data_IF_174921149468
#
_entry.id   IF_174921149468
#
_cell.length_a   1.000
_cell.length_b   1.000
_cell.length_c   1.000
_cell.angle_alpha   90.00
_cell.angle_beta   90.00
_cell.angle_gamma   90.00
#
_symmetry.space_group_name_H-M   'P 1'
#
loop_
_entity.id
_entity.type
_entity.pdbx_description
1 polymer ?
#
# COMPACT_ATOMS: atom_id res chain seq x y z
N UNK A 1 -22.19 8.17 -7.85
CA UNK A 1 -21.57 6.63 -8.37
C UNK A 1 -20.89 5.97 -7.25
N UNK A 2 -20.51 4.73 -7.05
CA UNK A 2 -19.84 4.32 -6.30
C UNK A 2 -18.64 4.10 -6.89
N UNK A 3 -17.58 4.21 -6.40
CA UNK A 3 -16.51 3.97 -7.16
C UNK A 3 -16.02 2.79 -6.83
N UNK A 4 -15.48 1.53 -8.25
CA UNK A 4 -15.14 0.49 -7.80
C UNK A 4 -13.88 0.03 -7.86
N UNK A 5 -13.17 0.87 -7.54
CA UNK A 5 -11.90 0.77 -7.53
C UNK A 5 -11.36 0.10 -6.00
N UNK A 6 -10.74 -1.23 -6.11
CA UNK A 6 -11.00 -2.31 -4.90
C UNK A 6 -9.94 -1.47 -3.77
N UNK A 7 -8.68 -0.28 -3.87
CA UNK A 7 -8.24 0.59 -3.02
C UNK A 7 -9.03 1.34 -2.63
N UNK A 8 -9.90 2.24 -3.17
CA UNK A 8 -11.00 2.80 -2.63
C UNK A 8 -12.03 2.07 -1.44
N UNK A 9 -12.55 0.77 -1.91
CA UNK A 9 -13.39 -0.09 -0.94
C UNK A 9 -12.36 -0.38 0.47
N UNK A 10 -10.90 -0.69 0.03
CA UNK A 10 -10.36 -0.74 1.42
C UNK A 10 -10.30 0.41 2.71
N UNK A 11 -9.76 1.04 1.75
CA UNK A 11 -9.80 2.64 2.35
C UNK A 11 -11.16 2.64 3.02
N UNK A 12 -11.87 2.67 2.30
CA UNK A 12 -13.56 3.15 3.48
C UNK A 12 -13.59 2.63 4.66
N UNK A 13 -12.91 1.07 4.37
CA UNK A 13 -12.80 -0.11 5.85
C UNK A 13 -11.90 0.34 6.94
N UNK A 14 -11.10 1.43 6.46
CA UNK A 14 -10.14 1.58 7.40
C UNK A 14 -10.45 2.24 8.95
N UNK A 15 -9.64 2.12 9.86
CA UNK A 15 -10.29 2.68 11.59
C UNK A 15 -10.26 3.61 11.37
N UNK A 16 -11.10 4.25 12.20
CA UNK A 16 -11.25 6.19 12.78
C UNK A 16 -10.16 6.64 13.00
N UNK A 17 -9.34 5.72 13.89
CA UNK A 17 -7.95 5.48 14.50
C UNK A 17 -6.69 5.04 13.42
N UNK A 18 -6.34 5.91 12.58
CA UNK A 18 -5.62 5.82 11.72
C UNK A 18 -3.71 5.41 12.31
N UNK A 19 -3.76 5.29 13.46
CA UNK A 19 -2.73 5.67 14.39
C UNK A 19 -2.53 3.73 14.69
N UNK A 20 -3.14 3.16 14.67
CA UNK A 20 -3.27 1.62 15.13
C UNK A 20 -2.59 0.76 13.91
N UNK A 21 -2.05 0.01 14.62
CA UNK A 21 -1.03 -1.29 14.06
C UNK A 21 -2.13 -2.02 12.80
N UNK A 22 -1.64 -1.40 11.80
CA UNK A 22 -2.53 -2.40 10.44
C UNK A 22 -1.95 -3.54 9.84
N UNK A 23 0.02 -3.35 9.88
CA UNK A 23 0.55 -4.86 10.04
C UNK A 23 1.74 -5.18 11.28
N UNK A 24 2.01 -5.65 11.91
CA UNK A 24 3.23 -5.98 12.86
C UNK A 24 4.16 -6.67 11.89
N UNK A 25 5.16 -6.81 11.87
CA UNK A 25 6.33 -7.07 11.09
C UNK A 25 7.58 -7.23 11.91
N UNK A 26 9.00 -7.93 11.18
CA UNK A 26 9.69 -8.71 12.22
C UNK A 26 11.07 -7.53 11.06
N UNK A 27 11.99 -6.89 11.51
CA UNK A 27 12.72 -6.12 10.60
C UNK A 27 13.97 -7.34 10.27
N UNK A 28 14.81 -7.08 9.53
CA UNK A 28 16.14 -8.28 8.86
C UNK A 28 17.13 -9.00 10.35
N UNK A 29 16.98 -7.59 11.36
CA UNK A 29 18.11 -7.73 12.44
C UNK A 29 16.97 -8.71 13.62
N UNK A 30 15.67 -8.51 13.21
CA UNK A 30 14.90 -9.57 14.38
C UNK A 30 14.14 -8.39 15.06
N UNK A 31 13.92 -7.24 14.68
CA UNK A 31 13.36 -5.81 15.75
C UNK A 31 11.99 -5.99 15.36
N UNK A 32 11.37 -6.08 16.12
CA UNK A 32 9.30 -5.67 15.88
C UNK A 32 9.10 -4.38 15.33
N UNK A 33 8.72 -4.31 13.90
CA UNK A 33 7.80 -3.17 13.48
C UNK A 33 6.34 -3.12 13.48
N UNK A 34 5.93 -1.83 13.80
CA UNK A 34 4.54 -1.69 13.43
C UNK A 34 4.13 -0.73 12.56
N UNK A 35 3.50 -1.29 11.47
CA UNK A 35 3.15 -0.33 10.32
C UNK A 35 1.22 0.16 10.70
N UNK A 36 1.14 1.44 11.01
CA UNK A 36 0.02 2.09 11.27
C UNK A 36 -0.63 2.07 9.93
N UNK A 37 -2.16 1.97 10.12
CA UNK A 37 -2.73 2.43 8.88
C UNK A 37 -2.57 3.44 8.08
N UNK A 38 -2.17 4.73 9.15
CA UNK A 38 -1.94 5.80 8.43
C UNK A 38 -0.51 5.80 7.21
N UNK A 39 0.76 4.85 7.66
CA UNK A 39 1.94 4.34 7.70
C UNK A 39 1.62 4.03 6.02
N UNK A 40 0.33 2.98 5.58
CA UNK A 40 0.04 2.55 4.89
C UNK A 40 -0.85 3.07 3.43
N UNK A 41 -1.78 4.25 4.12
CA UNK A 41 -2.29 5.16 3.16
C UNK A 41 -1.48 6.39 2.69
N UNK A 42 -0.30 6.51 3.42
CA UNK A 42 0.67 7.46 3.10
C UNK A 42 1.65 6.76 1.94
N UNK A 43 2.11 5.77 2.15
CA UNK A 43 2.98 4.85 1.58
C UNK A 43 2.63 4.37 0.06
N UNK A 44 1.84 3.71 0.55
CA UNK A 44 0.88 3.21 -0.95
C UNK A 44 0.69 4.43 -2.05
N UNK A 45 0.39 5.64 -1.45
CA UNK A 45 -0.05 6.91 -2.23
C UNK A 45 1.37 7.50 -2.75
N UNK A 46 2.58 7.35 -1.92
CA UNK A 46 4.16 7.76 -2.26
C UNK A 46 4.38 6.99 -3.71
N UNK A 47 3.92 5.62 -3.64
CA UNK A 47 4.38 4.73 -4.75
C UNK A 47 3.34 4.66 -5.79
N UNK A 48 2.02 5.27 -5.89
CA UNK A 48 1.10 5.72 -6.82
C UNK A 48 1.54 6.69 -7.35
N UNK A 49 1.92 7.41 -6.93
CA UNK A 49 2.09 9.07 -7.56
C UNK A 49 3.12 8.70 -8.31
N UNK A 50 4.57 7.89 -7.60
CA UNK A 50 5.25 7.45 -8.68
C UNK A 50 5.01 6.40 -9.65
N UNK A 51 4.41 5.86 -9.72
CA UNK A 51 3.60 5.12 -11.16
C UNK A 51 3.10 6.09 -11.73
N UNK A 52 2.01 6.61 -11.66
CA UNK A 52 1.57 8.07 -12.41
C UNK A 52 2.52 8.70 -13.14
N UNK A 53 3.63 9.51 -12.12
CA UNK A 53 4.72 10.03 -13.11
C UNK A 53 5.27 9.52 -14.25
N UNK A 54 5.42 7.91 -14.50
CA UNK A 54 5.79 7.12 -15.31
C UNK A 54 4.90 7.55 -16.93
N UNK A 55 3.43 7.65 -16.50
CA UNK A 55 1.97 7.53 -17.51
C UNK A 55 2.60 6.58 -18.47
N UNK A 56 2.45 5.88 -17.64
CA UNK A 56 2.34 4.32 -18.06
C UNK A 56 0.52 4.29 -19.06
N UNK A 57 0.25 3.70 -19.63
CA UNK A 57 -1.30 3.80 -20.24
C UNK A 57 -2.36 2.86 -19.33
N UNK A 58 -3.43 3.34 -19.32
CA UNK A 58 -4.00 2.01 -18.36
C UNK A 58 -4.16 1.13 -18.65
N UNK A 59 -4.12 0.57 -17.72
CA UNK A 59 -3.96 -0.89 -17.83
C UNK A 59 -3.00 -2.01 -18.02
N UNK A 60 -2.04 -1.27 -17.72
CA UNK A 60 -0.68 -1.23 -17.71
C UNK A 60 -0.27 -2.34 -17.17
N UNK A 61 0.27 -3.45 -17.11
CA UNK A 61 0.53 -4.26 -15.62
C UNK A 61 1.98 -3.78 -15.02
N UNK A 62 2.47 -3.81 -13.99
CA UNK A 62 3.36 -3.75 -13.10
C UNK A 62 3.90 -5.46 -12.71
N UNK A 63 4.92 -5.62 -13.08
CA UNK A 63 5.40 -6.81 -12.79
C UNK A 63 6.68 -6.61 -11.76
N UNK A 64 6.40 -7.39 -11.11
CA UNK A 64 7.49 -7.43 -9.62
C UNK A 64 8.20 -8.57 -9.15
N UNK A 65 9.08 -8.49 -8.43
CA UNK A 65 10.06 -10.05 -8.28
C UNK A 65 10.88 -9.64 -7.07
N UNK A 66 9.88 -10.06 -5.65
CA UNK A 66 10.59 -9.50 -4.62
C UNK A 66 10.58 -10.37 -3.41
N UNK A 67 11.17 -10.48 -2.64
CA UNK A 67 10.74 -11.55 -1.20
C UNK A 67 9.40 -10.56 -0.45
N UNK A 68 9.42 -11.54 0.42
CA UNK A 68 7.86 -11.54 1.48
C UNK A 68 8.08 -10.16 2.00
N UNK A 69 7.63 -8.71 2.29
CA UNK A 69 7.98 -7.70 3.02
C UNK A 69 6.44 -6.63 3.01
N UNK A 70 6.74 -5.46 3.65
CA UNK A 70 5.64 -4.85 4.07
C UNK A 70 5.55 -3.90 2.86
N UNK A 71 6.47 -3.35 2.47
CA UNK A 71 6.97 -2.95 1.25
C UNK A 71 6.62 -3.32 0.13
N UNK A 72 6.43 -4.72 0.11
CA UNK A 72 6.00 -5.24 -1.57
C UNK A 72 4.48 -5.18 -1.40
N UNK A 73 3.51 -5.40 0.09
CA UNK A 73 2.31 -5.27 -0.03
C UNK A 73 1.87 -3.49 -0.03
N UNK A 74 2.58 -2.60 0.20
CA UNK A 74 2.15 -1.51 -0.40
C UNK A 74 2.43 -1.10 -1.89
N UNK A 75 3.78 -1.28 -2.58
CA UNK A 75 3.51 -1.64 -3.69
C UNK A 75 2.39 -1.96 -4.45
N UNK A 76 1.84 -3.24 -4.24
CA UNK A 76 0.60 -3.56 -4.53
C UNK A 76 -0.90 -2.77 -4.49
N UNK A 77 -1.03 -2.56 -3.15
CA UNK A 77 -2.27 -1.33 -3.19
C UNK A 77 -1.95 -0.23 -4.03
N UNK A 78 -0.71 -0.04 -4.79
CA UNK A 78 -0.25 1.67 -5.17
C UNK A 78 -0.80 1.15 -6.65
N UNK A 79 -1.19 -0.01 -6.91
CA UNK A 79 -1.46 -0.70 -8.09
C UNK A 79 -2.37 -0.64 -8.73
N UNK A 80 -3.65 -0.78 -7.50
CA UNK A 80 -5.10 -0.77 -7.35
C UNK A 80 -5.84 0.64 -8.18
#
# INVERSE_FOLDING_TARGET
MLNSNLFAALRAAFPVDMDEVAVEAVSPRGEPLHYSWRDLDRASARMANLLASLRLPEGSRIAVQVEKSVEAMLLYLATL
#
